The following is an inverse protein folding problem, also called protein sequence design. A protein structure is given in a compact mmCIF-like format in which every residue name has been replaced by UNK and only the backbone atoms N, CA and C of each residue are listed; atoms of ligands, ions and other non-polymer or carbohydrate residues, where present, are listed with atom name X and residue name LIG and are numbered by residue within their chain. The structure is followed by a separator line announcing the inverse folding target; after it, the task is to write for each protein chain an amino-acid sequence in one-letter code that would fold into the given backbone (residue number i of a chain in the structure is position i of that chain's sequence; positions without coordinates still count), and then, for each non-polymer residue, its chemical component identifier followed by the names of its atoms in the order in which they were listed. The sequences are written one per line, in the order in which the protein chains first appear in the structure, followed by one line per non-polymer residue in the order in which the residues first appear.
data_IF_666940235213
#
_entry.id   IF_666940235213
#
_cell.length_a   1.000
_cell.length_b   1.000
_cell.length_c   1.000
_cell.angle_alpha   90.00
_cell.angle_beta   90.00
_cell.angle_gamma   90.00
#
_symmetry.space_group_name_H-M   'P 1'
#
loop_
_entity.id
_entity.type
_entity.pdbx_description
1 polymer ?
#
# COMPACT_ATOMS: atom_id res chain seq x y z
N UNK A 1 5.82 -10.96 -5.57
CA UNK A 1 5.60 -12.49 -6.48
C UNK A 1 5.68 -13.55 -4.91
N UNK A 2 5.12 -14.50 -5.17
CA UNK A 2 5.48 -15.58 -4.17
C UNK A 2 6.71 -16.62 -4.84
N UNK A 3 7.61 -16.99 -3.72
CA UNK A 3 9.08 -17.87 -4.52
C UNK A 3 8.09 -18.94 -4.33
N UNK A 4 7.17 -19.67 -3.89
CA UNK A 4 6.46 -20.73 -3.26
C UNK A 4 4.78 -20.34 -3.28
N UNK A 5 4.53 -20.88 -4.21
CA UNK A 5 2.63 -20.74 -4.04
C UNK A 5 2.29 -22.50 -3.40
N UNK A 6 0.88 -22.40 -3.01
CA UNK A 6 0.68 -23.39 -2.17
C UNK A 6 -0.22 -23.23 -2.57
N UNK A 7 -0.82 -22.92 -3.54
CA UNK A 7 -2.78 -22.57 -4.09
C UNK A 7 -3.41 -21.59 -3.09
N UNK A 8 -4.86 -21.81 -3.23
CA UNK A 8 -5.70 -21.40 -2.31
C UNK A 8 -6.38 -21.91 -0.75
N UNK A 9 -6.45 -21.44 0.04
CA UNK A 9 -6.89 -22.25 1.24
C UNK A 9 -8.44 -23.24 0.75
N UNK A 10 -8.07 -24.45 1.38
CA UNK A 10 -9.21 -25.16 0.69
C UNK A 10 -10.51 -25.50 1.81
N UNK A 11 -10.13 -24.99 2.67
CA UNK A 11 -11.47 -25.03 3.97
C UNK A 11 -10.82 -24.25 5.41
N UNK A 12 -11.86 -23.28 5.72
CA UNK A 12 -12.18 -22.25 6.51
C UNK A 12 -13.28 -22.32 7.30
N UNK A 13 -13.33 -21.34 8.51
CA UNK A 13 -14.74 -20.84 8.74
C UNK A 13 -15.72 -20.95 8.05
N UNK A 14 -17.01 -20.64 7.99
CA UNK A 14 -17.96 -20.39 7.34
C UNK A 14 -18.68 -18.80 7.32
N UNK A 15 -18.39 -18.56 8.02
CA UNK A 15 -18.33 -17.12 8.53
C UNK A 15 -17.20 -16.52 7.84
N UNK A 16 -15.48 -16.98 7.70
CA UNK A 16 -14.65 -15.87 6.83
C UNK A 16 -15.23 -16.08 5.47
N UNK A 17 -15.62 -14.90 5.17
CA UNK A 17 -15.53 -14.64 3.44
C UNK A 17 -14.44 -14.17 2.71
N UNK A 18 -13.46 -14.18 2.93
CA UNK A 18 -12.34 -14.17 2.35
C UNK A 18 -11.47 -15.33 1.51
N UNK A 19 -11.17 -14.59 0.19
CA UNK A 19 -10.48 -15.86 -0.28
C UNK A 19 -8.62 -15.56 -0.08
N UNK A 20 -8.16 -16.66 0.34
CA UNK A 20 -6.14 -16.72 0.86
C UNK A 20 -5.94 -17.34 -0.46
N UNK A 21 -4.82 -16.66 -0.94
CA UNK A 21 -3.82 -17.15 -1.48
C UNK A 21 -2.28 -17.84 -0.94
N UNK A 22 -2.21 -18.67 -0.40
CA UNK A 22 -1.24 -19.43 0.09
C UNK A 22 0.28 -19.69 -0.37
N UNK A 23 1.48 -19.05 0.18
CA UNK A 23 2.87 -19.19 -0.21
C UNK A 23 4.05 -19.20 0.91
N UNK A 24 4.80 -18.58 -0.06
CA UNK A 24 6.21 -18.12 0.92
C UNK A 24 7.24 -17.16 0.17
N UNK A 25 7.59 -16.24 1.00
CA UNK A 25 8.55 -15.81 0.33
C UNK A 25 9.60 -15.32 1.32
N UNK A 26 11.29 -16.05 0.80
CA UNK A 26 12.27 -16.14 1.33
C UNK A 26 11.93 -17.48 2.64
N UNK A 27 11.86 -16.93 3.76
CA UNK A 27 11.72 -17.46 5.26
C UNK A 27 10.39 -17.57 5.97
N UNK A 28 9.51 -16.84 5.21
CA UNK A 28 8.23 -16.26 5.47
C UNK A 28 7.27 -17.31 5.27
N UNK A 29 6.20 -17.81 5.67
CA UNK A 29 4.87 -17.90 5.16
C UNK A 29 4.11 -16.94 5.15
N UNK A 30 3.30 -16.73 4.02
CA UNK A 30 2.75 -15.94 3.64
C UNK A 30 1.26 -16.22 2.99
N UNK A 31 0.07 -15.37 3.79
CA UNK A 31 -1.44 -15.59 3.19
C UNK A 31 -1.58 -14.44 2.72
N UNK A 32 -1.99 -14.47 1.64
CA UNK A 32 -2.70 -12.71 0.88
C UNK A 32 -4.20 -13.01 0.78
N UNK A 33 -5.36 -11.83 1.35
CA UNK A 33 -6.25 -11.73 0.76
C UNK A 33 -6.39 -10.28 0.37
N UNK A 34 -7.59 -10.25 -0.94
CA UNK A 34 -7.64 -8.74 -1.69
C UNK A 34 -9.35 -8.61 -1.05
N UNK A 35 -9.51 -7.10 -0.82
CA UNK A 35 -11.13 -7.01 -0.72
C UNK A 35 -11.50 -7.54 -2.18
N UNK A 36 -13.34 -7.76 -1.57
CA UNK A 36 -13.95 -8.60 -2.25
C UNK A 36 -14.37 -7.04 -3.34
N UNK A 37 -14.94 -8.08 -4.76
CA UNK A 37 -14.77 -6.92 -5.95
C UNK A 37 -15.46 -5.91 -5.97
N UNK A 38 -15.52 -4.52 -6.36
CA UNK A 38 -15.97 -3.47 -6.30
C UNK A 38 -15.93 -2.60 -5.05
N UNK A 39 -15.74 -3.61 -3.99
CA UNK A 39 -15.95 -3.12 -2.48
C UNK A 39 -13.94 -2.36 -2.51
N UNK A 40 -14.00 -1.03 -1.72
CA UNK A 40 -13.16 -0.57 -1.26
C UNK A 40 -13.60 0.24 0.11
N UNK A 41 -11.93 1.38 0.81
CA UNK A 41 -12.21 1.54 2.09
C UNK A 41 -12.29 1.19 3.17
N UNK A 42 -12.25 1.58 4.43
CA UNK A 42 -11.69 1.27 5.59
C UNK A 42 -12.25 0.34 6.40
N UNK A 43 -13.82 -0.11 5.87
CA UNK A 43 -14.56 -0.51 6.68
C UNK A 43 -14.62 -2.25 6.16
N UNK A 44 -14.11 -2.31 4.84
CA UNK A 44 -14.01 -3.54 3.73
C UNK A 44 -12.58 -4.23 4.21
N UNK A 45 -11.61 -3.14 4.05
CA UNK A 45 -10.54 -3.34 4.68
C UNK A 45 -10.30 -4.29 6.12
N UNK A 46 -11.02 -3.27 7.15
CA UNK A 46 -10.96 -4.27 8.36
C UNK A 46 -11.90 -5.18 8.89
N UNK A 47 -12.73 -5.60 8.00
CA UNK A 47 -12.82 -6.98 7.42
C UNK A 47 -12.03 -8.04 6.72
N UNK A 48 -11.88 -7.63 6.46
CA UNK A 48 -11.10 -8.39 5.93
C UNK A 48 -9.39 -8.67 6.58
N UNK A 49 -9.13 -8.38 6.84
CA UNK A 49 -8.12 -7.96 8.03
C UNK A 49 -8.57 -9.11 9.27
N UNK A 50 -9.54 -8.41 9.75
CA UNK A 50 -10.12 -9.60 11.08
C UNK A 50 -10.56 -10.65 10.88
N UNK A 51 -10.91 -11.40 9.69
CA UNK A 51 -10.71 -12.61 9.19
C UNK A 51 -9.53 -13.22 8.92
N UNK A 52 -8.70 -12.65 8.44
CA UNK A 52 -7.61 -12.99 8.46
C UNK A 52 -6.72 -13.42 10.20
N UNK A 53 -6.89 -12.50 10.91
CA UNK A 53 -6.38 -12.37 11.96
C UNK A 53 -7.11 -13.69 12.86
N UNK A 54 -8.60 -14.12 12.44
CA UNK A 54 -9.14 -14.89 12.98
C UNK A 54 -8.82 -15.86 12.78
N UNK A 55 -8.98 -16.26 11.28
CA UNK A 55 -8.61 -17.75 10.47
C UNK A 55 -6.86 -18.18 10.80
N UNK A 56 -6.28 -17.30 11.19
CA UNK A 56 -4.42 -17.36 11.10
C UNK A 56 -4.20 -16.96 12.39
N UNK A 57 -4.85 -16.98 13.46
CA UNK A 57 -4.71 -16.53 14.70
C UNK A 57 -3.59 -17.25 15.74
N UNK A 58 -3.31 -18.43 14.88
CA UNK A 58 -1.91 -18.90 15.96
C UNK A 58 -1.12 -19.06 15.26
N UNK A 59 -0.27 -18.15 13.38
CA UNK A 59 0.60 -18.33 12.97
C UNK A 59 0.54 -17.14 12.45
N UNK A 60 -0.17 -15.99 12.63
CA UNK A 60 0.03 -14.91 11.92
C UNK A 60 1.03 -13.61 13.00
N UNK A 61 1.84 -13.66 12.23
CA UNK A 61 2.92 -12.54 13.12
C UNK A 61 2.84 -11.18 12.77
N UNK A 62 2.50 -11.08 11.53
CA UNK A 62 2.91 -9.61 11.43
C UNK A 62 1.70 -9.84 9.90
N UNK A 63 0.86 -8.40 9.72
CA UNK A 63 0.00 -7.79 8.92
C UNK A 63 0.64 -7.09 8.09
N UNK A 64 0.20 -6.99 6.53
CA UNK A 64 0.59 -5.78 6.15
C UNK A 64 -0.62 -5.72 5.09
N UNK A 65 -0.44 -4.12 4.98
CA UNK A 65 -1.77 -3.51 4.19
C UNK A 65 -1.38 -2.92 3.25
N UNK A 66 -1.08 -3.64 1.42
CA UNK A 66 -0.39 -2.84 0.57
C UNK A 66 -1.54 -2.79 -0.43
N UNK A 67 -1.24 -1.70 -1.26
CA UNK A 67 -2.54 -1.10 -2.47
C UNK A 67 -1.74 -0.25 -2.80
N UNK A 68 -2.49 0.39 -3.98
CA UNK A 68 -2.13 1.97 -4.46
C UNK A 68 -2.53 2.77 -3.97
N UNK A 69 -1.68 4.08 -4.75
CA UNK A 69 -2.16 5.54 -3.67
C UNK A 69 -1.45 6.25 -5.06
N UNK A 70 -2.12 7.63 -4.81
CA UNK A 70 -1.60 8.61 -5.76
C UNK A 70 -0.40 9.21 -5.03
N UNK A 71 0.44 9.68 -5.79
CA UNK A 71 1.98 10.85 -5.09
C UNK A 71 1.40 12.46 -5.09
N UNK A 72 1.48 13.20 -4.19
CA UNK A 72 1.93 14.18 -4.42
C UNK A 72 3.47 14.89 -4.35
N UNK A 73 4.04 14.72 -5.52
CA UNK A 73 5.78 14.94 -5.16
C UNK A 73 6.22 16.65 -4.78
N UNK A 74 7.44 17.01 -4.13
CA UNK A 74 7.84 17.88 -3.71
C UNK A 74 9.20 18.66 -3.74
N UNK A 75 9.93 18.97 -3.57
CA UNK A 75 11.47 19.31 -3.29
C UNK A 75 12.01 18.64 -2.36
N UNK A 76 11.16 18.28 -1.46
CA UNK A 76 12.04 17.29 -0.30
C UNK A 76 11.51 16.09 -0.43
N UNK A 77 10.52 15.68 -0.85
CA UNK A 77 9.84 14.19 -1.38
C UNK A 77 9.50 13.56 -2.92
N UNK A 78 10.00 13.55 -3.69
CA UNK A 78 10.14 13.95 -4.98
C UNK A 78 9.18 11.96 -5.14
N UNK A 79 8.35 12.18 -4.79
CA UNK A 79 7.03 10.90 -5.23
C UNK A 79 6.95 10.64 -6.83
N UNK A 80 7.15 9.62 -7.34
CA UNK A 80 7.11 9.39 -8.66
C UNK A 80 6.31 7.49 -8.65
N UNK A 81 6.12 7.95 -9.77
CA UNK A 81 5.02 6.55 -10.29
C UNK A 81 6.02 5.35 -10.20
N UNK A 82 5.57 4.23 -9.96
CA UNK A 82 6.51 2.59 -9.20
C UNK A 82 6.88 3.10 -7.70
N UNK A 83 7.52 4.22 -7.14
CA UNK A 83 7.87 4.54 -5.55
C UNK A 83 6.78 3.52 -5.17
N UNK A 84 7.53 2.59 -4.07
CA UNK A 84 7.35 1.99 -2.93
C UNK A 84 7.34 2.89 -1.82
N UNK A 85 6.14 3.19 -1.35
CA UNK A 85 5.69 3.79 0.13
C UNK A 85 5.99 2.95 1.20
N UNK A 86 6.55 3.49 2.63
CA UNK A 86 6.53 2.78 3.41
C UNK A 86 6.22 3.70 4.34
N UNK A 87 4.86 2.98 4.98
CA UNK A 87 4.49 4.23 6.13
C UNK A 87 5.62 4.24 7.71
N UNK A 88 6.45 5.73 8.05
CA UNK A 88 7.25 5.27 8.69
C UNK A 88 6.89 6.48 9.61
N UNK A 89 6.98 6.30 11.26
CA UNK A 89 6.35 7.12 12.19
C UNK A 89 7.23 8.24 12.07
N UNK A 90 6.64 9.83 12.37
CA UNK A 90 7.48 10.76 12.49
C UNK A 90 6.44 11.91 13.82
N UNK A 91 7.13 11.92 14.65
CA UNK A 91 6.74 12.76 16.26
C UNK A 91 5.63 12.23 16.72
N UNK A 92 4.68 12.55 16.26
CA UNK A 92 3.17 12.46 17.09
C UNK A 92 2.17 11.36 16.13
N UNK A 93 2.95 11.23 14.91
CA UNK A 93 2.01 9.96 13.84
C UNK A 93 2.59 8.84 13.45
N UNK A 94 2.07 7.66 13.70
CA UNK A 94 2.34 6.62 13.52
C UNK A 94 2.70 6.08 12.11
N UNK A 95 3.00 7.10 11.14
CA UNK A 95 3.29 6.96 9.70
C UNK A 95 2.28 7.18 9.01
N UNK A 96 0.46 6.78 9.02
CA UNK A 96 -0.61 6.73 8.94
C UNK A 96 -1.19 8.25 9.05
N UNK A 97 -1.71 8.87 8.36
CA UNK A 97 -2.53 9.94 8.62
C UNK A 97 -4.29 9.51 8.08
N UNK A 98 -5.17 10.03 9.41
CA UNK A 98 -6.66 10.04 8.22
C UNK A 98 -7.32 11.69 8.15
N UNK A 99 -6.75 12.16 6.78
CA UNK A 99 -7.11 13.66 6.80
C UNK A 99 -8.45 13.96 7.13
N UNK A 100 -9.51 13.01 6.61
CA UNK A 100 -10.76 12.81 6.85
C UNK A 100 -11.65 12.79 8.14
N UNK A 101 -11.06 12.34 9.50
CA UNK A 101 -11.09 12.24 10.61
C UNK A 101 -10.53 13.52 11.29
N UNK A 102 -11.63 14.12 12.33
CA UNK A 102 -11.11 15.44 12.66
C UNK A 102 -12.75 15.69 13.89
N UNK A 103 -11.74 17.17 14.38
CA UNK A 103 -13.07 17.85 15.30
C UNK A 103 -12.73 19.28 14.60
N UNK A 104 -14.21 19.91 14.55
CA UNK A 104 -14.29 21.22 14.27
C UNK A 104 -14.75 21.77 15.50
N UNK A 105 -13.57 22.90 15.42
CA UNK A 105 -13.08 23.69 16.70
C UNK A 105 -13.66 25.09 16.56
N UNK A 106 -13.93 25.67 18.21
CA UNK A 106 -15.42 26.91 18.02
C UNK A 106 -14.99 27.77 16.95
N UNK A 107 -14.09 27.88 16.35
CA UNK A 107 -13.66 28.97 15.17
C UNK A 107 -14.08 28.54 13.88
N UNK A 108 -14.37 27.18 13.62
CA UNK A 108 -14.64 26.64 12.47
C UNK A 108 -13.78 25.62 11.90
N UNK A 109 -12.40 25.84 12.46
CA UNK A 109 -11.17 25.25 12.07
C UNK A 109 -11.40 23.49 12.38
N UNK A 110 -10.63 23.17 11.50
CA UNK A 110 -10.64 21.44 11.26
C UNK A 110 -9.41 21.04 12.04
N UNK A 111 -9.56 20.74 13.02
CA UNK A 111 -8.41 19.61 13.96
C UNK A 111 -8.28 18.72 13.68
N UNK A 112 -7.42 18.08 12.76
CA UNK A 112 -7.10 16.53 12.32
C UNK A 112 -7.14 16.12 13.84
N UNK A 113 -7.77 14.51 13.85
CA UNK A 113 -7.13 13.75 15.21
C UNK A 113 -6.94 12.45 15.22
N UNK A 114 -6.95 11.94 13.98
CA UNK A 114 -6.90 10.88 13.37
C UNK A 114 -5.41 10.20 12.60
N UNK A 115 -4.99 9.33 13.50
CA UNK A 115 -3.86 9.07 13.06
C UNK A 115 -3.64 6.90 13.14
N UNK A 116 -3.25 6.39 12.59
CA UNK A 116 -3.20 4.75 12.60
C UNK A 116 -1.72 4.54 13.61
N UNK A 117 -1.58 3.56 14.18
CA UNK A 117 -0.71 3.10 15.15
C UNK A 117 0.44 2.76 14.15
N UNK A 118 2.08 3.18 15.29
CA UNK A 118 3.35 3.00 14.27
C UNK A 118 3.04 1.45 13.97
N UNK A 119 4.08 1.03 12.90
CA UNK A 119 4.39 -0.42 12.34
C UNK A 119 4.90 -1.25 13.54
N UNK A 120 5.30 -2.01 13.38
CA UNK A 120 5.92 -3.10 14.56
C UNK A 120 7.19 -3.01 14.90
N UNK A 121 7.70 -2.91 15.71
CA UNK A 121 9.32 -2.70 15.88
C UNK A 121 10.30 -3.31 15.22
N UNK A 122 9.98 -5.15 14.72
CA UNK A 122 10.96 -5.58 13.72
C UNK A 122 10.50 -5.02 12.72
N UNK A 123 9.39 -4.55 11.77
CA UNK A 123 9.44 -3.56 10.53
C UNK A 123 10.05 -2.21 10.61
N UNK A 124 9.95 -1.48 11.80
CA UNK A 124 10.55 -0.53 11.56
C UNK A 124 12.43 -0.89 11.63
N UNK A 125 12.46 -1.42 12.41
CA UNK A 125 14.16 -2.01 12.10
C UNK A 125 14.65 -2.14 10.66
N UNK A 126 13.76 -2.83 10.11
CA UNK A 126 14.00 -3.68 8.93
C UNK A 126 13.97 -2.15 8.07
N UNK A 127 13.09 -1.30 8.01
CA UNK A 127 13.02 -0.19 7.00
C UNK A 127 14.16 0.74 7.27
N UNK A 128 14.77 0.86 8.91
CA UNK A 128 15.98 1.43 9.05
C UNK A 128 17.31 1.31 8.49
N UNK A 129 17.26 -0.73 8.37
CA UNK A 129 18.22 -1.11 7.94
C UNK A 129 18.32 -1.04 5.94
N UNK A 130 17.18 -1.01 6.00
CA UNK A 130 17.16 -1.04 3.65
C UNK A 130 17.74 0.58 3.94
N UNK A 131 16.94 1.50 5.14
CA UNK A 131 17.69 3.21 4.46
C UNK A 131 19.17 3.26 4.76
N UNK A 132 19.92 2.45 5.92
CA UNK A 132 21.05 2.43 6.22
C UNK A 132 22.14 1.39 4.93
N UNK A 133 21.46 0.66 4.18
CA UNK A 133 21.97 0.19 3.45
C UNK A 133 22.12 0.72 1.66
N UNK A 134 20.98 1.88 1.20
CA UNK A 134 20.85 2.48 0.42
C UNK A 134 22.07 3.65 0.35
N UNK A 135 22.70 3.90 1.08
CA UNK A 135 24.02 4.88 1.58
C UNK A 135 25.16 4.14 1.08
N UNK A 136 25.11 2.49 0.72
CA UNK A 136 26.49 1.96 1.26
C UNK A 136 26.47 1.10 0.03
N UNK A 137 25.03 0.52 -0.46
CA UNK A 137 24.91 -0.79 -1.58
C UNK A 137 24.06 -0.37 -2.58
N UNK A 138 23.70 -0.99 -3.19
CA UNK A 138 22.56 -0.71 -4.26
C UNK A 138 21.56 -1.47 -4.35
N UNK A 139 20.19 -0.84 -3.87
CA UNK A 139 18.96 -1.60 -3.57
C UNK A 139 18.77 -2.12 -4.54
N UNK A 140 18.14 -3.56 -3.86
CA UNK A 140 17.45 -5.12 -4.65
C UNK A 140 15.94 -4.58 -4.81
N UNK A 141 15.19 -4.17 -4.32
CA UNK A 141 14.41 -3.85 -4.97
C UNK A 141 13.65 -3.40 -6.15
N UNK A 142 13.81 -2.70 -6.77
CA UNK A 142 14.17 -2.23 -8.35
C UNK A 142 13.78 -3.70 -8.93
N UNK A 143 15.16 -4.49 -8.69
CA UNK A 143 15.35 -5.82 -9.41
C UNK A 143 13.78 -6.92 -9.21
N UNK A 144 13.29 -7.07 -7.97
CA UNK A 144 12.18 -7.34 -7.31
C UNK A 144 10.78 -6.78 -8.07
N UNK A 145 11.01 -5.37 -8.46
CA UNK A 145 9.61 -5.12 -8.77
C UNK A 145 10.00 -4.94 -10.45
N UNK A 146 10.96 -5.14 -11.23
CA UNK A 146 11.19 -5.56 -12.51
C UNK A 146 11.45 -6.95 -12.88
N UNK A 147 11.38 -8.22 -12.48
CA UNK A 147 10.97 -9.40 -12.38
C UNK A 147 9.69 -9.74 -12.22
N UNK A 148 8.64 -8.84 -11.19
CA UNK A 148 7.17 -8.51 -11.74
C UNK A 148 6.34 -8.38 -12.22
N UNK A 149 6.76 -7.35 -13.06
CA UNK A 149 6.82 -6.84 -13.71
C UNK A 149 6.83 -7.65 -15.39
N UNK A 150 8.09 -8.22 -15.39
CA UNK A 150 8.51 -9.01 -16.52
C UNK A 150 7.67 -10.24 -16.69
N UNK A 151 7.28 -10.78 -15.86
CA UNK A 151 6.97 -11.81 -15.66
C UNK A 151 5.55 -12.60 -16.43
N UNK A 152 5.23 -11.81 -16.80
CA UNK A 152 3.88 -11.70 -18.44
C UNK A 152 4.12 -10.61 -18.96
N UNK A 153 3.52 -11.22 -20.15
CA UNK A 153 3.22 -9.55 -21.46
C UNK A 153 2.20 -9.33 -20.50
N UNK A 154 0.80 -9.79 -19.94
CA UNK A 154 -0.10 -8.90 -19.34
C UNK A 154 0.64 -8.04 -18.58
N UNK A 155 1.46 -8.80 -17.61
CA UNK A 155 2.17 -7.85 -16.17
C UNK A 155 2.74 -7.02 -16.79
N UNK A 156 3.93 -7.09 -18.10
CA UNK A 156 4.37 -5.93 -18.56
C UNK A 156 3.51 -5.10 -19.31
N UNK A 157 2.35 -4.76 -20.13
CA UNK A 157 1.41 -4.04 -20.77
C UNK A 157 1.09 -3.10 -19.62
N UNK A 158 0.78 -4.08 -18.76
CA UNK A 158 -0.63 -3.29 -17.52
C UNK A 158 0.76 -2.62 -16.27
N UNK A 159 1.65 -3.07 -16.22
CA UNK A 159 2.46 -2.17 -15.03
C UNK A 159 4.04 -1.47 -15.30
N UNK A 160 4.02 -1.23 -16.55
CA UNK A 160 5.12 -1.19 -17.02
C UNK A 160 5.24 0.48 -16.90
N UNK A 161 6.46 0.90 -16.45
CA UNK A 161 6.69 2.72 -16.04
C UNK A 161 6.11 3.52 -17.30
N UNK A 162 5.24 4.34 -17.44
CA UNK A 162 4.86 5.41 -18.39
C UNK A 162 6.79 6.26 -18.69
N UNK A 163 6.80 6.58 -19.99
CA UNK A 163 8.30 7.47 -20.40
C UNK A 163 8.29 8.40 -19.44
N UNK A 164 7.04 9.29 -19.10
CA UNK A 164 7.14 10.56 -18.31
C UNK A 164 5.77 10.16 -17.27
N UNK A 165 6.43 10.57 -16.30
CA UNK A 165 4.89 10.68 -14.93
C UNK A 165 4.33 12.46 -15.73
N UNK A 166 3.20 12.07 -15.66
CA UNK A 166 2.05 12.85 -15.91
C UNK A 166 1.65 13.94 -14.30
N UNK A 167 2.12 14.65 -13.82
CA UNK A 167 1.93 15.94 -13.01
C UNK A 167 0.41 16.70 -13.03
N UNK A 168 -0.28 17.33 -12.35
CA UNK A 168 -0.88 18.03 -12.17
C UNK A 168 -0.89 19.15 -10.99
N UNK A 169 -1.06 20.45 -11.79
CA UNK A 169 -1.30 21.59 -10.56
C UNK A 169 -2.10 21.22 -9.64
N UNK A 170 -1.58 21.58 -8.26
CA UNK A 170 -2.06 21.54 -6.78
C UNK A 170 -3.99 22.26 -7.17
N UNK A 171 -4.15 23.34 -7.83
CA UNK A 171 -5.11 24.44 -8.13
C UNK A 171 -5.95 24.31 -9.24
N UNK A 172 -5.19 23.02 -10.22
CA UNK A 172 -6.14 22.87 -11.34
C UNK A 172 -7.46 21.94 -10.97
N UNK A 173 -8.42 22.25 -11.13
CA UNK A 173 -9.89 21.20 -11.07
C UNK A 173 -9.75 20.68 -11.95
N UNK A 174 -10.14 19.03 -11.90
CA UNK A 174 -10.27 18.63 -12.77
C UNK A 174 -12.09 18.19 -13.03
N UNK A 175 -12.34 17.75 -14.59
CA UNK A 175 -13.53 18.32 -14.70
C UNK A 175 -14.76 16.83 -14.31
N UNK A 176 -15.35 17.46 -13.78
CA UNK A 176 -16.25 15.86 -12.62
C UNK A 176 -16.99 15.29 -13.87
N UNK A 177 -17.26 15.72 -14.87
CA UNK A 177 -18.04 14.55 -16.09
C UNK A 177 -16.92 14.21 -16.82
N UNK A 178 -15.43 14.55 -16.98
CA UNK A 178 -14.69 13.55 -17.58
C UNK A 178 -14.15 12.05 -17.17
N UNK A 179 -14.22 11.35 -17.64
CA UNK A 179 -13.85 9.66 -17.65
C UNK A 179 -12.03 10.19 -16.85
N UNK A 180 -11.56 10.67 -17.84
CA UNK A 180 -9.81 10.70 -17.81
C UNK A 180 -9.41 11.86 -17.43
N UNK A 181 -8.42 12.08 -17.03
CA UNK A 181 -7.47 13.37 -17.18
C UNK A 181 -6.65 13.57 -18.21
N UNK A 182 -7.06 13.02 -19.45
CA UNK A 182 -6.37 13.17 -20.41
C UNK A 182 -5.87 14.54 -20.99
N UNK A 183 -7.03 15.14 -20.62
CA UNK A 183 -7.32 16.91 -21.01
C UNK A 183 -6.75 17.61 -20.24
N UNK A 184 -6.59 17.23 -19.07
CA UNK A 184 -6.17 18.16 -17.87
C UNK A 184 -4.40 18.83 -18.42
N UNK A 185 -4.63 19.89 -17.66
CA UNK A 185 -2.86 20.56 -17.88
C UNK A 185 -1.90 19.82 -17.07
N UNK A 186 -1.28 19.31 -17.80
CA UNK A 186 0.14 19.11 -16.85
C UNK A 186 1.38 19.97 -16.85
N UNK A 187 1.93 19.82 -15.78
CA UNK A 187 3.43 20.40 -15.49
C UNK A 187 4.76 19.44 -16.10
#
# INVERSE_FOLDING_TARGET
MLDESFGILDAQDPSDSNTYTLGRIGNHYVVIACLPGGQYGTISATTVANNIVRTFSKSLRIGLMVGVGGGIPSAAHDIRLRDVVISFPKGTSGGVLQYDIGKVGTKGEFHRTGSLNSPPKALLTASNLMRAAELTDDPRYPEYLLKAIARTARTRKNFDRPQQDRLFKLEHGHPTTASTCDRCLVV
#
